data_IF_748114364076
#
_entry.id   IF_748114364076
#
_cell.length_a   1.000
_cell.length_b   1.000
_cell.length_c   1.000
_cell.angle_alpha   90.00
_cell.angle_beta   90.00
_cell.angle_gamma   90.00
#
_symmetry.space_group_name_H-M   'P 1'
#
loop_
_entity.id
_entity.type
_entity.pdbx_description
1 polymer ?
#
# COMPACT_ATOMS: atom_id res chain seq x y z
N UNK A 1 20.93 23.02 34.66
CA UNK A 1 20.41 24.07 34.49
C UNK A 1 19.71 24.26 32.84
N UNK A 2 18.74 24.17 33.08
CA UNK A 2 17.71 24.72 31.84
C UNK A 2 16.62 25.90 32.30
N UNK A 3 17.33 26.76 31.78
CA UNK A 3 16.65 28.13 31.89
C UNK A 3 16.11 28.44 30.14
N UNK A 4 14.97 27.49 29.93
CA UNK A 4 14.50 27.75 28.58
C UNK A 4 12.83 28.12 28.61
N UNK A 5 12.55 29.18 29.32
CA UNK A 5 11.39 29.95 29.32
C UNK A 5 11.14 30.47 27.95
N UNK A 6 10.87 29.72 26.97
CA UNK A 6 10.02 30.33 25.57
C UNK A 6 9.33 31.80 25.53
N UNK A 7 9.28 32.24 26.76
CA UNK A 7 8.53 33.44 26.74
C UNK A 7 9.02 35.41 26.01
N UNK A 8 8.68 35.70 24.89
CA UNK A 8 9.10 36.42 24.96
C UNK A 8 8.18 37.66 24.79
N UNK A 9 8.58 39.37 25.79
CA UNK A 9 7.60 40.51 25.35
C UNK A 9 7.84 41.24 24.64
N UNK A 10 7.50 41.02 23.75
CA UNK A 10 7.65 42.31 22.64
C UNK A 10 7.13 43.25 22.72
N UNK A 11 7.63 44.53 22.86
CA UNK A 11 7.20 45.84 22.36
C UNK A 11 7.66 46.51 20.67
N UNK A 12 6.63 46.89 19.99
CA UNK A 12 6.67 47.89 18.83
C UNK A 12 6.52 48.85 19.25
N UNK A 13 8.14 49.81 18.62
CA UNK A 13 7.52 51.30 19.10
C UNK A 13 7.67 51.86 17.43
N UNK A 14 6.82 52.97 17.11
CA UNK A 14 6.62 53.95 16.44
C UNK A 14 6.84 55.47 16.49
N UNK A 15 8.13 55.85 15.79
CA UNK A 15 8.49 57.31 16.42
C UNK A 15 8.55 58.02 15.35
N UNK A 16 7.63 59.40 15.54
CA UNK A 16 8.50 60.59 15.09
C UNK A 16 9.60 60.85 14.48
N UNK A 17 10.43 60.52 13.24
CA UNK A 17 11.63 61.65 12.78
C UNK A 17 12.16 62.57 13.30
N UNK A 18 11.48 63.08 13.65
CA UNK A 18 12.50 64.15 14.72
C UNK A 18 12.32 64.06 16.15
N UNK A 19 12.25 63.03 16.31
CA UNK A 19 12.31 62.69 17.90
C UNK A 19 13.51 61.59 18.48
N UNK A 20 13.98 60.85 17.26
CA UNK A 20 14.80 59.53 17.02
C UNK A 20 15.54 59.18 17.83
N UNK A 21 16.26 60.53 17.58
CA UNK A 21 18.03 60.03 18.39
C UNK A 21 17.73 60.44 20.00
N UNK A 22 16.68 61.34 20.43
CA UNK A 22 16.72 61.46 21.69
C UNK A 22 15.64 60.25 22.56
N UNK A 23 14.78 59.98 21.88
CA UNK A 23 14.08 58.49 22.03
C UNK A 23 14.82 57.38 22.17
N UNK A 24 15.58 56.99 21.62
CA UNK A 24 16.53 55.97 21.48
C UNK A 24 17.79 56.32 22.57
N UNK A 25 18.10 57.09 22.95
CA UNK A 25 19.07 57.88 24.30
C UNK A 25 17.85 57.16 25.89
N UNK A 26 17.13 57.27 25.54
CA UNK A 26 15.83 57.67 26.73
C UNK A 26 15.48 55.46 26.63
N UNK A 27 15.33 55.15 25.58
CA UNK A 27 14.89 53.52 25.08
C UNK A 27 16.48 53.19 25.89
N UNK A 28 17.45 52.83 25.73
CA UNK A 28 18.79 52.48 26.01
C UNK A 28 18.42 52.14 27.31
N UNK A 29 18.38 53.26 28.45
CA UNK A 29 17.88 53.67 29.59
C UNK A 29 17.20 53.03 30.52
N UNK A 30 15.61 52.91 29.39
CA UNK A 30 14.58 52.20 29.88
C UNK A 30 14.44 50.90 29.73
N UNK A 31 15.03 49.94 28.63
CA UNK A 31 15.69 48.49 28.74
C UNK A 31 16.54 48.33 30.24
N UNK A 32 17.37 49.00 30.50
CA UNK A 32 18.27 48.50 31.41
C UNK A 32 17.55 48.28 32.81
N UNK A 33 16.52 49.67 33.38
CA UNK A 33 15.52 49.23 34.30
C UNK A 33 14.63 48.35 34.13
N UNK A 34 14.33 48.00 32.75
CA UNK A 34 13.24 46.58 32.52
C UNK A 34 14.11 45.27 32.92
N UNK A 35 15.27 45.38 32.73
CA UNK A 35 15.92 44.30 33.38
C UNK A 35 16.58 43.90 34.72
N UNK A 36 16.32 45.07 35.58
CA UNK A 36 16.31 44.85 36.80
C UNK A 36 14.89 44.26 37.58
N UNK A 37 14.02 44.51 36.74
CA UNK A 37 12.61 43.46 37.23
C UNK A 37 12.80 41.94 37.56
N UNK A 38 12.59 41.62 38.39
CA UNK A 38 12.44 40.17 38.52
C UNK A 38 11.77 39.55 37.59
N UNK A 39 12.73 38.31 36.79
CA UNK A 39 12.28 37.57 36.12
C UNK A 39 12.27 37.91 34.64
N UNK A 40 13.11 38.95 34.40
CA UNK A 40 13.51 40.18 33.06
C UNK A 40 14.76 39.25 32.77
N UNK A 41 15.17 38.73 32.16
CA UNK A 41 16.77 37.91 31.53
C UNK A 41 17.64 38.73 30.65
N UNK A 42 17.18 39.48 29.64
CA UNK A 42 17.91 39.56 28.86
C UNK A 42 17.02 40.56 27.64
N UNK A 43 17.57 41.93 27.20
CA UNK A 43 16.90 42.42 26.33
C UNK A 43 17.07 42.28 24.64
N UNK A 44 16.98 42.53 23.66
CA UNK A 44 17.48 42.88 22.30
C UNK A 44 16.72 43.86 21.95
N UNK A 45 17.45 44.92 21.63
CA UNK A 45 16.42 45.84 20.51
C UNK A 45 17.15 46.18 19.55
N UNK A 46 15.88 46.31 18.30
CA UNK A 46 16.30 46.17 16.97
C UNK A 46 15.48 47.34 16.60
N UNK A 47 16.41 47.94 15.35
CA UNK A 47 15.79 49.02 14.56
C UNK A 47 15.26 48.21 12.96
N UNK A 48 13.91 48.83 13.08
CA UNK A 48 13.52 47.98 11.37
C UNK A 48 13.39 49.44 10.85
N UNK A 49 13.05 49.09 8.89
CA UNK A 49 12.48 49.93 8.44
C UNK A 49 11.68 51.13 8.54
N UNK A 50 12.00 52.34 8.27
CA UNK A 50 10.90 53.31 8.58
C UNK A 50 9.44 52.45 8.09
N UNK A 51 8.20 53.37 8.48
CA UNK A 51 6.97 53.02 8.17
C UNK A 51 6.48 53.87 6.71
N UNK A 52 4.93 52.98 6.29
CA UNK A 52 4.70 54.12 5.13
C UNK A 52 4.53 55.20 5.39
N UNK A 53 5.08 56.41 6.62
CA UNK A 53 4.39 56.91 6.87
C UNK A 53 5.91 57.63 7.19
N UNK A 54 6.76 57.59 7.19
CA UNK A 54 8.33 57.64 7.57
C UNK A 54 8.55 57.78 8.91
N UNK A 55 7.65 57.03 9.88
CA UNK A 55 8.57 57.11 11.13
C UNK A 55 9.28 55.81 11.11
N UNK A 56 10.34 56.05 12.18
CA UNK A 56 11.33 55.23 12.70
C UNK A 56 10.43 53.96 13.56
N UNK A 57 10.88 52.44 13.26
CA UNK A 57 10.43 51.86 13.99
C UNK A 57 11.47 51.12 14.90
N UNK A 58 11.12 50.79 16.43
CA UNK A 58 11.99 50.02 17.39
C UNK A 58 11.20 48.75 17.62
N UNK A 59 11.56 47.51 17.84
CA UNK A 59 11.40 46.44 18.38
C UNK A 59 12.15 46.16 19.17
N UNK A 60 11.60 45.74 20.32
CA UNK A 60 12.31 45.61 21.83
C UNK A 60 11.58 43.77 22.41
N UNK A 61 12.60 43.13 22.16
CA UNK A 61 12.08 41.82 23.00
C UNK A 61 12.64 41.37 24.30
N UNK A 62 12.01 41.45 24.91
CA UNK A 62 12.25 40.85 26.74
C UNK A 62 12.27 39.57 26.69
N UNK A 63 13.54 38.37 27.13
CA UNK A 63 13.09 37.10 27.47
C UNK A 63 13.18 37.01 28.98
N UNK A 64 11.87 36.77 29.29
CA UNK A 64 11.58 36.56 30.27
C UNK A 64 11.85 34.78 31.27
N UNK A 65 12.36 35.00 32.77
CA UNK A 65 12.16 33.19 33.46
C UNK A 65 10.53 32.81 33.26
N UNK A 66 9.84 32.96 33.33
CA UNK A 66 8.18 32.70 33.52
C UNK A 66 7.22 33.25 33.14
N UNK A 67 5.71 32.63 33.23
CA UNK A 67 4.63 33.53 32.87
C UNK A 67 3.97 34.29 34.00
N UNK A 68 4.76 33.80 35.21
CA UNK A 68 4.00 34.33 36.87
C UNK A 68 4.89 35.48 37.08
N UNK A 69 6.07 35.81 36.57
CA UNK A 69 7.21 37.32 36.61
C UNK A 69 6.66 38.16 35.62
N UNK A 70 6.26 37.62 34.79
CA UNK A 70 5.24 38.57 33.22
C UNK A 70 3.44 39.19 34.40
N UNK A 71 3.10 38.40 34.66
CA UNK A 71 1.92 38.61 35.42
C UNK A 71 1.86 39.72 36.60
N UNK A 72 2.87 39.58 37.35
CA UNK A 72 3.40 40.53 38.59
C UNK A 72 4.05 41.76 37.69
N UNK A 73 4.59 41.56 36.43
CA UNK A 73 5.06 43.23 35.91
C UNK A 73 3.56 43.58 35.70
N UNK A 74 2.79 42.94 34.85
CA UNK A 74 1.88 43.76 34.27
C UNK A 74 0.72 44.28 35.30
N UNK A 75 0.68 43.50 36.90
CA UNK A 75 -0.21 43.81 37.66
C UNK A 75 -0.12 45.69 38.81
N UNK A 76 1.80 45.11 38.72
CA UNK A 76 2.12 46.19 39.47
C UNK A 76 2.71 47.43 38.90
N UNK A 77 3.76 46.94 38.30
CA UNK A 77 4.99 47.89 37.79
C UNK A 77 4.34 48.44 36.33
N UNK A 78 3.98 48.00 35.44
CA UNK A 78 4.05 48.40 34.15
C UNK A 78 3.30 49.53 33.68
N UNK A 79 2.09 49.94 34.81
CA UNK A 79 1.56 51.09 34.60
C UNK A 79 2.49 52.65 34.75
N UNK A 80 3.43 52.38 35.81
CA UNK A 80 4.53 53.59 36.32
C UNK A 80 5.61 53.45 34.85
N UNK A 81 5.73 52.12 34.31
CA UNK A 81 6.97 52.08 33.64
C UNK A 81 6.29 53.04 31.92
N UNK A 82 5.36 51.93 31.87
CA UNK A 82 4.73 52.95 30.37
C UNK A 82 4.22 54.60 30.61
N UNK A 83 4.03 55.30 31.84
CA UNK A 83 3.73 56.44 31.98
C UNK A 83 5.26 57.19 32.07
N UNK A 84 6.28 56.49 32.12
CA UNK A 84 7.22 57.23 31.93
C UNK A 84 7.82 58.30 30.59
N UNK A 85 7.03 56.60 29.35
CA UNK A 85 7.28 57.22 28.53
C UNK A 85 6.35 58.30 27.58
N UNK A 86 4.85 58.21 27.97
CA UNK A 86 3.65 59.21 27.78
C UNK A 86 4.23 60.57 28.39
N UNK A 87 4.26 60.60 29.29
CA UNK A 87 5.13 62.02 30.18
C UNK A 87 6.28 62.85 29.35
N UNK A 88 7.41 61.92 28.74
CA UNK A 88 8.51 62.79 28.27
C UNK A 88 8.15 62.96 26.57
N UNK A 89 7.27 61.72 25.78
CA UNK A 89 7.04 62.18 24.89
C UNK A 89 5.73 61.93 24.06
N UNK A 90 4.76 62.22 24.96
CA UNK A 90 3.49 62.53 24.51
C UNK A 90 2.72 61.29 23.40
N UNK A 91 2.22 62.24 22.58
CA UNK A 91 1.72 61.46 21.19
C UNK A 91 2.60 61.23 19.84
N UNK A 92 3.90 61.54 20.37
CA UNK A 92 5.17 61.70 19.61
C UNK A 92 5.48 60.06 18.95
N UNK A 93 5.30 59.30 19.66
CA UNK A 93 4.98 57.93 19.91
C UNK A 93 3.81 56.91 20.08
N UNK A 94 4.06 56.05 19.45
CA UNK A 94 3.43 55.00 19.56
C UNK A 94 3.80 53.30 20.38
N UNK A 95 3.06 52.46 21.02
CA UNK A 95 3.81 51.40 21.55
C UNK A 95 2.48 50.27 21.16
N UNK A 96 3.11 49.19 20.38
CA UNK A 96 2.11 48.28 20.53
C UNK A 96 2.85 47.40 21.49
N UNK A 97 2.37 46.05 21.98
CA UNK A 97 2.75 45.07 22.93
C UNK A 97 1.97 43.49 22.59
N UNK A 98 2.89 43.03 22.61
CA UNK A 98 2.57 41.11 22.36
C UNK A 98 3.26 40.23 23.24
N UNK A 99 3.12 39.59 23.74
CA UNK A 99 3.63 38.57 24.27
C UNK A 99 3.68 37.42 22.87
N UNK A 100 4.70 36.33 23.14
CA UNK A 100 4.88 35.37 22.10
C UNK A 100 5.31 34.58 22.88
N UNK A 101 4.71 33.42 22.84
CA UNK A 101 5.13 31.87 23.34
C UNK A 101 5.51 31.09 22.62
N UNK A 102 6.38 30.67 22.86
CA UNK A 102 7.02 29.40 22.25
C UNK A 102 5.92 27.92 21.86
N UNK A 103 5.48 27.77 20.89
CA UNK A 103 4.54 26.91 20.62
C UNK A 103 5.33 25.29 19.93
N UNK A 104 4.94 24.11 20.56
CA UNK A 104 5.25 22.96 19.86
C UNK A 104 4.66 22.58 18.61
N UNK A 105 4.22 24.33 17.80
CA UNK A 105 4.53 23.51 16.75
C UNK A 105 5.98 23.75 15.53
N UNK A 106 6.73 24.21 16.53
CA UNK A 106 8.21 24.12 15.85
C UNK A 106 9.40 22.93 17.41
N UNK A 107 8.61 21.87 16.94
CA UNK A 107 9.58 21.05 17.63
C UNK A 107 11.09 20.62 16.18
N UNK A 108 10.56 21.42 15.20
CA UNK A 108 11.43 21.64 14.50
C UNK A 108 12.89 22.87 14.75
N UNK A 109 13.20 22.83 15.96
CA UNK A 109 14.22 24.16 16.48
C UNK A 109 15.39 23.86 16.33
N UNK A 110 16.27 23.68 15.56
CA UNK A 110 17.66 23.95 15.46
C UNK A 110 18.57 23.27 16.77
N UNK A 111 18.84 22.06 16.86
CA UNK A 111 20.04 21.56 16.93
C UNK A 111 20.57 19.92 16.94
N UNK A 112 20.94 19.45 16.47
CA UNK A 112 22.42 20.03 15.63
C UNK A 112 22.69 19.02 14.47
N UNK A 113 23.42 19.53 14.26
CA UNK A 113 24.03 18.77 12.53
C UNK A 113 24.02 17.12 13.34
N UNK A 114 22.56 16.63 12.82
CA UNK A 114 22.49 15.29 12.78
C UNK A 114 22.65 14.45 11.47
N UNK A 115 23.46 13.53 11.98
CA UNK A 115 24.02 12.79 10.76
C UNK A 115 23.38 12.17 9.80
N UNK A 116 23.04 12.13 8.41
CA UNK A 116 22.17 11.43 7.59
C UNK A 116 21.52 9.83 7.94
N UNK A 117 20.66 9.51 8.20
CA UNK A 117 20.18 8.10 8.85
C UNK A 117 20.72 7.33 7.64
N UNK A 118 20.93 7.79 6.33
CA UNK A 118 21.42 6.55 5.13
C UNK A 118 22.96 6.93 5.44
N UNK A 119 23.74 7.74 5.10
CA UNK A 119 25.08 7.67 4.76
C UNK A 119 26.08 8.10 5.81
N UNK A 120 25.40 8.21 7.17
CA UNK A 120 26.17 9.18 8.34
C UNK A 120 26.94 10.02 8.07
N UNK A 121 27.02 11.04 7.12
CA UNK A 121 27.21 12.05 6.60
C UNK A 121 26.28 13.55 7.77
N UNK A 122 27.53 14.46 7.95
CA UNK A 122 26.62 15.44 8.55
C UNK A 122 25.67 16.47 7.38
N UNK A 123 24.36 16.40 8.23
CA UNK A 123 23.48 17.25 7.26
C UNK A 123 23.77 18.47 6.98
N UNK A 124 23.84 19.59 6.08
CA UNK A 124 23.95 20.68 5.96
C UNK A 124 23.04 21.21 5.58
N UNK A 125 21.51 20.65 5.25
CA UNK A 125 20.63 20.98 4.88
C UNK A 125 19.29 20.44 4.62
N UNK A 126 18.27 20.85 3.81
CA UNK A 126 16.99 19.64 4.14
C UNK A 126 17.45 18.66 3.71
N UNK A 127 17.88 18.26 2.64
CA UNK A 127 18.32 17.53 1.79
C UNK A 127 19.84 17.01 2.09
N UNK A 128 20.60 15.70 2.39
CA UNK A 128 21.69 15.59 2.30
C UNK A 128 22.80 15.16 0.60
N UNK A 129 23.22 16.07 0.96
CA UNK A 129 24.14 16.61 -0.44
C UNK A 129 25.18 15.18 -0.94
N UNK A 130 25.22 14.18 0.18
CA UNK A 130 25.75 12.92 -0.26
C UNK A 130 24.77 11.88 -0.92
N UNK A 131 23.72 11.53 -0.50
CA UNK A 131 22.77 10.68 -1.00
C UNK A 131 21.48 10.82 -0.66
N UNK A 132 20.94 12.25 -1.18
CA UNK A 132 19.74 12.94 -1.47
C UNK A 132 18.76 12.53 -0.80
N UNK A 133 18.90 11.72 0.57
CA UNK A 133 17.99 11.47 1.63
C UNK A 133 17.21 12.99 2.06
N UNK A 134 15.93 13.64 2.55
CA UNK A 134 15.36 14.47 3.42
C UNK A 134 16.30 14.01 5.10
N UNK A 135 16.09 15.71 5.72
CA UNK A 135 17.19 15.42 6.70
C UNK A 135 16.23 14.84 8.04
N UNK A 136 15.39 15.69 8.03
CA UNK A 136 14.14 14.75 8.80
C UNK A 136 12.95 13.89 8.24
N UNK A 137 12.45 12.76 8.66
CA UNK A 137 11.04 12.20 7.96
C UNK A 137 9.99 12.46 9.02
N UNK A 138 9.52 13.12 8.51
CA UNK A 138 8.04 13.65 9.03
C UNK A 138 7.18 11.91 9.07
N UNK A 139 5.89 11.71 9.89
CA UNK A 139 4.99 10.69 9.81
C UNK A 139 4.40 10.81 8.25
N UNK A 140 4.61 10.38 6.84
CA UNK A 140 3.78 10.66 6.04
C UNK A 140 2.73 9.92 5.77
N UNK A 141 1.68 11.15 5.81
CA UNK A 141 0.54 10.63 5.38
C UNK A 141 0.02 9.49 4.00
N UNK A 142 -0.83 8.86 3.79
CA UNK A 142 -1.24 7.67 3.15
C UNK A 142 -1.33 8.51 1.64
N UNK A 143 -1.88 9.48 1.58
CA UNK A 143 -2.30 10.02 -0.04
C UNK A 143 -0.57 11.01 -0.28
N UNK A 144 0.51 11.11 0.38
CA UNK A 144 1.45 11.59 0.01
C UNK A 144 2.46 10.11 -0.83
N UNK A 145 2.61 9.14 0.26
CA UNK A 145 2.66 7.85 -0.24
C UNK A 145 2.65 7.47 -1.67
N UNK A 146 1.35 7.62 -1.66
CA UNK A 146 0.60 7.25 -3.21
C UNK A 146 1.09 8.53 -4.33
N UNK A 147 0.94 9.56 -3.85
CA UNK A 147 1.44 10.36 -5.14
C UNK A 147 2.79 10.19 -5.28
N UNK A 148 4.08 10.27 -4.70
CA UNK A 148 4.96 9.88 -4.88
C UNK A 148 5.32 8.39 -5.71
N UNK A 149 4.51 7.37 -5.33
CA UNK A 149 4.60 6.34 -6.04
C UNK A 149 4.71 6.80 -7.66
N UNK A 150 3.62 7.25 -8.23
CA UNK A 150 2.77 7.11 -9.85
C UNK A 150 3.97 9.01 -10.22
N UNK A 151 4.22 10.05 -9.53
CA UNK A 151 5.28 10.92 -9.84
C UNK A 151 6.34 10.58 -10.76
N UNK A 152 6.84 9.39 -9.96
CA UNK A 152 8.40 8.86 -10.57
C UNK A 152 8.08 8.01 -11.07
N UNK A 153 7.17 7.04 -11.59
CA UNK A 153 7.33 5.70 -12.47
C UNK A 153 8.56 5.63 -14.03
N UNK A 154 8.67 6.97 -14.27
CA UNK A 154 9.50 6.72 -15.24
C UNK A 154 10.80 6.88 -15.43
N UNK A 155 11.38 7.76 -13.50
CA UNK A 155 12.74 7.64 -14.11
C UNK A 155 13.03 6.39 -13.50
N UNK A 156 14.02 5.96 -14.52
CA UNK A 156 14.71 4.82 -14.71
C UNK A 156 16.00 5.12 -13.61
N UNK A 157 15.77 4.80 -12.12
CA UNK A 157 17.10 5.00 -11.37
C UNK A 157 17.64 3.78 -11.21
N UNK A 158 18.71 3.91 -11.06
CA UNK A 158 19.81 3.35 -10.42
C UNK A 158 19.92 2.10 -9.38
N UNK A 159 18.73 2.65 -8.23
CA UNK A 159 18.63 1.86 -7.01
C UNK A 159 17.59 0.82 -7.48
N UNK A 160 16.98 0.66 -8.66
CA UNK A 160 16.68 -0.68 -9.01
C UNK A 160 17.35 -2.17 -8.60
N UNK A 161 18.79 -2.11 -9.01
CA UNK A 161 19.35 -3.26 -8.41
C UNK A 161 20.20 -3.19 -7.37
N UNK A 162 20.22 -1.79 -6.81
CA UNK A 162 20.18 -2.13 -5.20
C UNK A 162 19.16 -2.46 -4.17
N UNK A 163 17.89 -2.74 -5.21
CA UNK A 163 16.41 -3.20 -4.35
C UNK A 163 16.20 -4.52 -5.06
N UNK A 164 16.41 -4.89 -5.81
CA UNK A 164 16.25 -6.19 -5.68
C UNK A 164 16.86 -7.27 -5.54
N UNK A 165 17.96 -7.17 -5.42
CA UNK A 165 19.06 -8.22 -4.36
C UNK A 165 18.81 -8.72 -3.47
N UNK A 166 18.92 -7.60 -2.17
CA UNK A 166 18.38 -7.58 -0.74
C UNK A 166 16.76 -7.89 -0.91
N UNK A 167 15.76 -7.73 -1.76
CA UNK A 167 14.67 -8.04 -1.98
C UNK A 167 14.54 -9.70 -1.83
N UNK A 168 15.23 -10.21 -2.34
CA UNK A 168 15.14 -11.73 -3.13
C UNK A 168 15.77 -12.39 -1.76
N UNK A 169 17.16 -11.86 -1.33
CA UNK A 169 18.06 -12.75 -0.45
C UNK A 169 17.75 -12.99 0.92
N UNK A 170 17.11 -11.24 1.13
CA UNK A 170 17.18 -10.89 2.33
C UNK A 170 15.77 -10.28 2.91
N UNK A 171 14.97 -11.54 3.95
CA UNK A 171 13.96 -11.09 4.22
C UNK A 171 13.41 -10.37 4.72
N UNK A 172 12.72 -9.21 4.39
CA UNK A 172 12.24 -8.17 5.18
C UNK A 172 13.33 -7.34 5.73
N UNK A 173 14.63 -6.86 4.85
CA UNK A 173 15.80 -6.00 5.22
C UNK A 173 15.44 -4.58 4.65
N UNK A 174 14.22 -4.41 3.67
CA UNK A 174 13.93 -3.18 3.46
C UNK A 174 13.18 -2.74 3.99
N UNK A 175 12.30 -3.53 3.82
CA UNK A 175 11.18 -2.65 5.22
C UNK A 175 11.58 -2.11 6.54
N UNK A 176 12.60 -2.98 6.97
CA UNK A 176 13.06 -2.91 8.49
C UNK A 176 14.31 -1.87 7.76
N UNK A 177 14.84 -1.23 7.26
CA UNK A 177 15.98 -0.39 6.91
C UNK A 177 14.94 0.90 6.64
N UNK A 178 14.03 0.95 6.14
CA UNK A 178 13.19 2.03 5.75
C UNK A 178 12.42 2.76 6.84
N UNK A 179 12.14 1.42 7.62
CA UNK A 179 11.31 1.79 9.37
C UNK A 179 12.64 2.79 10.00
N UNK A 180 13.88 2.08 9.28
CA UNK A 180 14.84 2.86 10.44
C UNK A 180 15.00 4.20 9.77
N UNK A 181 14.62 4.65 9.32
CA UNK A 181 14.69 5.94 8.36
C UNK A 181 15.78 5.68 7.37
N UNK A 182 16.08 4.94 6.83
CA UNK A 182 17.53 4.53 5.92
C UNK A 182 16.77 4.51 3.96
N UNK A 183 16.06 5.43 4.15
CA UNK A 183 15.23 5.16 2.95
C UNK A 183 15.93 5.33 1.12
N UNK A 184 16.76 6.29 1.36
CA UNK A 184 17.84 6.80 0.01
C UNK A 184 18.21 5.54 -1.11
N UNK A 185 18.42 4.88 0.00
CA UNK A 185 19.17 3.83 -0.63
C UNK A 185 18.68 2.80 -1.39
N UNK A 186 17.71 2.61 -1.14
CA UNK A 186 16.62 1.42 -1.78
C UNK A 186 14.99 2.70 -2.89
N UNK A 187 14.84 1.77 -3.63
CA UNK A 187 13.99 2.26 -4.39
C UNK A 187 12.53 2.47 -3.32
N UNK A 188 11.83 3.52 -3.31
CA UNK A 188 10.45 3.39 -2.38
C UNK A 188 10.07 2.16 -2.44
N UNK A 189 8.80 1.70 -1.06
CA UNK A 189 8.43 0.18 -1.32
C UNK A 189 7.03 0.15 -2.56
N UNK A 190 6.64 1.68 -2.32
CA UNK A 190 5.19 1.21 -3.40
C UNK A 190 5.35 1.42 -4.93
N UNK A 191 6.74 2.50 -5.20
CA UNK A 191 7.31 1.99 -6.61
C UNK A 191 7.95 1.00 -7.20
N UNK A 192 8.57 0.06 -6.20
CA UNK A 192 8.83 -1.07 -6.31
C UNK A 192 7.91 -2.13 -6.53
N UNK A 193 6.71 -1.86 -5.55
CA UNK A 193 5.65 -3.00 -5.76
C UNK A 193 4.86 -2.79 -7.28
N UNK A 194 4.54 -1.54 -8.11
CA UNK A 194 4.19 -1.14 -9.10
C UNK A 194 5.28 -1.34 -9.76
N UNK A 195 6.67 -1.35 -9.95
CA UNK A 195 7.13 -2.11 -11.03
C UNK A 195 7.20 -3.31 -11.56
N UNK A 196 7.26 -3.88 -10.53
CA UNK A 196 7.70 -5.06 -10.43
C UNK A 196 5.86 -5.58 -11.04
N UNK A 197 5.17 -5.56 -10.33
CA UNK A 197 3.35 -5.89 -10.68
C UNK A 197 3.35 -5.63 -12.62
N UNK A 198 3.78 -4.31 -12.74
CA UNK A 198 3.53 -4.09 -14.03
C UNK A 198 4.48 -4.84 -14.93
N UNK A 199 5.49 -5.23 -14.47
CA UNK A 199 6.67 -6.05 -15.38
C UNK A 199 6.08 -7.77 -15.45
N UNK A 200 5.30 -8.30 -14.18
CA UNK A 200 4.87 -9.50 -14.05
C UNK A 200 3.53 -9.51 -15.04
N UNK A 201 2.71 -8.46 -14.91
CA UNK A 201 1.96 -8.68 -16.34
C UNK A 201 2.48 -8.15 -17.49
N UNK A 202 3.09 -7.66 -17.82
CA UNK A 202 3.67 -7.22 -18.76
C UNK A 202 4.70 -9.11 -19.28
N UNK A 203 4.98 -9.61 -19.04
CA UNK A 203 5.66 -10.70 -18.43
C UNK A 203 4.94 -11.70 -19.12
N UNK A 204 3.95 -11.14 -18.42
CA UNK A 204 2.68 -12.66 -18.32
C UNK A 204 2.15 -12.51 -19.95
N UNK A 205 1.86 -10.85 -20.37
CA UNK A 205 0.80 -11.01 -21.19
C UNK A 205 2.12 -11.74 -23.18
N UNK A 206 3.34 -11.80 -22.39
CA UNK A 206 3.83 -12.85 -23.28
C UNK A 206 4.24 -13.97 -23.13
N UNK A 207 3.42 -14.80 -22.04
CA UNK A 207 3.01 -16.00 -22.04
C UNK A 207 1.87 -16.53 -23.09
N UNK A 208 2.33 -17.34 -23.72
CA UNK A 208 0.97 -18.60 -23.98
C UNK A 208 0.24 -19.25 -22.90
N UNK A 209 -0.89 -18.94 -23.10
CA UNK A 209 -2.08 -19.18 -21.94
C UNK A 209 -1.76 -20.45 -21.36
N UNK A 210 -1.56 -21.51 -22.34
CA UNK A 210 -1.05 -22.35 -21.99
C UNK A 210 -0.15 -23.32 -20.55
N UNK A 211 0.98 -21.96 -20.13
CA UNK A 211 1.71 -22.64 -18.54
C UNK A 211 0.98 -22.27 -17.30
N UNK A 212 0.23 -21.22 -17.66
CA UNK A 212 -0.92 -20.34 -16.47
C UNK A 212 -2.18 -21.71 -16.02
N UNK A 213 -2.04 -22.06 -16.93
CA UNK A 213 -3.51 -23.60 -17.13
C UNK A 213 -3.27 -24.66 -15.98
N UNK A 214 -1.99 -24.83 -14.84
CA UNK A 214 -1.89 -25.63 -13.86
C UNK A 214 -3.00 -25.41 -12.89
N UNK A 215 -3.85 -24.18 -12.72
CA UNK A 215 -4.90 -23.42 -11.67
C UNK A 215 -6.38 -23.89 -12.26
N UNK A 216 -6.79 -23.67 -13.88
CA UNK A 216 -7.82 -23.76 -13.88
C UNK A 216 -8.02 -24.50 -15.40
N UNK A 217 -7.44 -25.14 -15.98
CA UNK A 217 -7.74 -26.03 -17.49
C UNK A 217 -8.17 -27.66 -16.98
N UNK A 218 -9.23 -28.37 -17.44
CA UNK A 218 -8.73 -29.62 -17.48
C UNK A 218 -8.41 -30.13 -18.98
N UNK A 219 -7.49 -30.92 -18.45
CA UNK A 219 -6.35 -31.25 -19.67
C UNK A 219 -7.40 -31.66 -20.59
N UNK A 220 -6.98 -31.47 -21.95
CA UNK A 220 -7.46 -31.62 -23.23
C UNK A 220 -6.79 -33.34 -23.54
N UNK A 221 -6.08 -33.96 -22.70
CA UNK A 221 -5.30 -35.30 -22.72
C UNK A 221 -6.53 -36.79 -22.13
N UNK A 222 -7.66 -35.94 -21.26
CA UNK A 222 -7.85 -37.34 -20.82
C UNK A 222 -9.57 -37.24 -21.76
N UNK A 223 -10.04 -35.66 -22.47
CA UNK A 223 -11.00 -35.82 -23.64
C UNK A 223 -10.84 -36.67 -24.29
N UNK A 224 -9.81 -37.51 -25.13
CA UNK A 224 -9.29 -38.07 -26.17
C UNK A 224 -8.92 -39.41 -25.76
N UNK A 225 -8.84 -39.70 -24.50
CA UNK A 225 -8.71 -40.94 -23.78
C UNK A 225 -10.21 -41.67 -23.65
N UNK A 226 -10.96 -40.72 -22.88
CA UNK A 226 -12.88 -40.95 -22.96
C UNK A 226 -13.38 -41.22 -24.13
N UNK A 227 -13.12 -40.52 -25.56
CA UNK A 227 -13.52 -40.63 -27.07
C UNK A 227 -13.21 -42.06 -27.26
N UNK A 228 -12.06 -42.25 -27.65
CA UNK A 228 -11.37 -43.37 -28.14
C UNK A 228 -11.71 -45.12 -27.38
N UNK A 229 -12.19 -44.97 -25.52
CA UNK A 229 -12.36 -45.77 -25.20
C UNK A 229 -14.19 -46.16 -25.13
N UNK A 230 -15.14 -44.94 -25.57
CA UNK A 230 -16.49 -45.09 -25.65
C UNK A 230 -16.78 -45.28 -26.81
N UNK A 231 -15.88 -45.20 -28.10
CA UNK A 231 -15.77 -46.07 -29.71
C UNK A 231 -15.77 -47.54 -29.40
N UNK A 232 -14.68 -47.59 -28.85
CA UNK A 232 -14.38 -49.06 -28.31
C UNK A 232 -15.52 -49.86 -27.70
N UNK A 233 -16.07 -49.23 -26.45
CA UNK A 233 -17.05 -49.99 -25.98
C UNK A 233 -18.04 -50.11 -26.40
N UNK A 234 -19.03 -49.15 -27.81
CA UNK A 234 -19.46 -49.12 -28.37
C UNK A 234 -19.59 -50.13 -29.33
N UNK A 235 -18.36 -50.48 -29.96
CA UNK A 235 -17.63 -51.51 -30.66
C UNK A 235 -18.44 -52.88 -30.18
N UNK A 236 -17.49 -53.21 -28.95
CA UNK A 236 -17.70 -54.22 -28.24
C UNK A 236 -19.22 -54.58 -27.78
N UNK A 237 -20.41 -53.91 -28.12
CA UNK A 237 -21.36 -53.95 -27.39
C UNK A 237 -22.03 -53.99 -28.52
N UNK A 238 -21.92 -53.82 -30.20
CA UNK A 238 -22.68 -53.80 -30.86
C UNK A 238 -22.30 -55.49 -31.17
N UNK A 239 -21.31 -56.04 -31.55
CA UNK A 239 -20.66 -57.34 -31.41
C UNK A 239 -21.92 -58.54 -30.69
N UNK A 240 -21.67 -57.83 -29.24
CA UNK A 240 -22.76 -58.61 -28.31
C UNK A 240 -23.98 -59.40 -28.76
N UNK A 241 -24.16 -57.81 -29.56
CA UNK A 241 -25.94 -57.87 -29.87
C UNK A 241 -25.68 -58.90 -31.04
N UNK A 242 -25.10 -59.02 -32.15
CA UNK A 242 -24.96 -59.30 -32.96
C UNK A 242 -25.00 -61.55 -32.82
N UNK A 243 -24.11 -61.70 -31.74
CA UNK A 243 -23.57 -62.81 -31.50
C UNK A 243 -25.15 -63.27 -30.60
N UNK A 244 -25.71 -62.84 -29.86
CA UNK A 244 -26.77 -62.54 -29.18
C UNK A 244 -28.41 -63.08 -30.20
N UNK A 245 -28.30 -62.29 -31.39
CA UNK A 245 -29.59 -62.32 -32.33
C UNK A 245 -29.18 -63.90 -33.16
N UNK A 246 -27.92 -64.23 -33.20
CA UNK A 246 -27.51 -65.07 -33.67
C UNK A 246 -27.83 -66.58 -33.15
N UNK A 247 -27.53 -67.06 -31.37
CA UNK A 247 -28.18 -67.58 -30.37
C UNK A 247 -29.16 -67.83 -30.36
N UNK A 248 -30.45 -66.97 -30.64
CA UNK A 248 -32.56 -66.65 -31.59
C UNK A 248 -32.65 -66.53 -29.44
N UNK A 249 -31.70 -65.48 -28.86
CA UNK A 249 -31.86 -64.87 -27.62
C UNK A 249 -32.51 -63.83 -27.52
N UNK A 250 -31.99 -63.26 -28.72
CA UNK A 250 -33.02 -62.02 -29.67
C UNK A 250 -33.43 -61.71 -30.20
N UNK A 251 -35.01 -61.14 -30.66
CA UNK A 251 -35.39 -60.73 -32.03
C UNK A 251 -34.84 -60.58 -33.17
N UNK A 252 -34.89 -60.18 -34.55
CA UNK A 252 -34.04 -59.92 -35.27
C UNK A 252 -34.27 -58.49 -35.31
N UNK A 253 -35.28 -57.55 -34.70
CA UNK A 253 -35.82 -56.43 -34.99
C UNK A 253 -35.10 -55.69 -33.81
N UNK A 254 -34.36 -56.43 -32.58
CA UNK A 254 -33.45 -55.31 -31.22
C UNK A 254 -32.34 -53.95 -32.42
N UNK A 255 -32.10 -54.02 -33.36
CA UNK A 255 -31.69 -53.57 -33.99
C UNK A 255 -32.67 -52.25 -34.76
N UNK A 256 -33.80 -52.23 -34.74
CA UNK A 256 -34.80 -51.41 -35.25
C UNK A 256 -35.33 -50.83 -34.17
N UNK A 257 -35.21 -50.07 -33.41
CA UNK A 257 -35.83 -48.51 -32.53
C UNK A 257 -34.90 -48.12 -31.87
N UNK A 258 -34.34 -46.91 -32.27
CA UNK A 258 -35.42 -45.72 -32.73
C UNK A 258 -35.14 -44.90 -33.96
N UNK A 259 -35.71 -44.91 -35.28
CA UNK A 259 -35.18 -43.88 -36.38
C UNK A 259 -36.48 -43.61 -36.65
N UNK A 260 -37.76 -43.15 -36.40
CA UNK A 260 -39.29 -42.83 -36.82
C UNK A 260 -39.10 -41.17 -36.78
N UNK A 261 -39.21 -40.22 -37.86
CA UNK A 261 -39.31 -38.91 -37.43
C UNK A 261 -41.03 -38.40 -37.42
N UNK A 262 -41.16 -37.77 -36.46
CA UNK A 262 -42.47 -37.16 -36.58
C UNK A 262 -42.60 -36.09 -35.23
N UNK A 263 -42.29 -35.05 -35.82
CA UNK A 263 -42.33 -34.34 -34.79
C UNK A 263 -42.00 -33.64 -33.58
N UNK A 264 -40.93 -33.32 -32.75
CA UNK A 264 -40.67 -32.05 -32.41
C UNK A 264 -38.69 -32.82 -32.45
N UNK A 265 -37.74 -31.53 -32.90
CA UNK A 265 -36.42 -31.51 -33.24
C UNK A 265 -36.12 -32.05 -31.75
N UNK A 266 -35.31 -32.86 -31.81
CA UNK A 266 -34.08 -33.80 -30.62
C UNK A 266 -33.25 -34.10 -31.50
N UNK A 267 -32.06 -32.78 -31.75
CA UNK A 267 -30.74 -33.93 -32.31
C UNK A 267 -29.93 -34.21 -31.42
N UNK A 268 -29.72 -35.51 -31.53
CA UNK A 268 -27.63 -35.20 -32.13
C UNK A 268 -26.97 -35.09 -30.11
N UNK A 269 -27.18 -35.83 -29.18
CA UNK A 269 -25.65 -35.70 -28.18
C UNK A 269 -24.48 -36.19 -28.37
N UNK A 270 -23.92 -34.94 -29.08
CA UNK A 270 -22.05 -35.07 -29.48
C UNK A 270 -21.89 -33.43 -28.15
N UNK A 271 -20.50 -33.93 -27.68
CA UNK A 271 -20.70 -33.76 -26.06
C UNK A 271 -21.11 -32.74 -25.54
N UNK A 272 -21.73 -33.38 -24.35
CA UNK A 272 -22.58 -32.76 -23.48
C UNK A 272 -22.85 -31.11 -23.68
N UNK A 273 -24.13 -31.08 -24.33
CA UNK A 273 -25.14 -30.05 -24.19
C UNK A 273 -25.23 -30.20 -22.41
N UNK A 274 -24.80 -29.52 -21.61
CA UNK A 274 -24.84 -29.14 -20.47
C UNK A 274 -26.09 -28.19 -20.63
N UNK A 275 -27.24 -28.73 -20.66
CA UNK A 275 -28.59 -28.17 -20.61
C UNK A 275 -28.66 -26.89 -19.60
N UNK A 276 -28.33 -26.19 -19.48
CA UNK A 276 -28.71 -25.09 -18.50
C UNK A 276 -29.90 -24.97 -17.90
N UNK A 277 -31.12 -25.56 -18.30
CA UNK A 277 -32.08 -25.82 -17.49
C UNK A 277 -31.49 -26.52 -16.42
N UNK A 278 -30.71 -27.50 -16.33
CA UNK A 278 -30.89 -28.53 -15.31
C UNK A 278 -29.17 -28.51 -14.43
N UNK A 279 -28.62 -26.94 -14.82
CA UNK A 279 -27.95 -26.50 -13.46
C UNK A 279 -28.43 -25.76 -12.55
N UNK A 280 -28.46 -26.42 -11.01
CA UNK A 280 -28.89 -26.90 -10.16
C UNK A 280 -29.38 -24.83 -9.49
N UNK A 281 -29.48 -24.51 -10.48
CA UNK A 281 -29.85 -23.07 -10.30
C UNK A 281 -30.75 -23.09 -8.27
N UNK A 282 -31.09 -23.79 -8.16
CA UNK A 282 -31.79 -24.16 -6.62
C UNK A 282 -30.58 -24.58 -5.67
N UNK A 283 -29.73 -24.97 -6.18
CA UNK A 283 -28.04 -25.06 -5.38
C UNK A 283 -27.63 -23.58 -5.02
N UNK A 284 -27.01 -22.60 -5.93
CA UNK A 284 -26.66 -21.53 -6.19
C UNK A 284 -27.58 -20.50 -5.26
N UNK A 285 -29.31 -20.70 -5.70
CA UNK A 285 -30.24 -20.00 -4.77
C UNK A 285 -30.45 -20.14 -3.29
N UNK A 286 -30.04 -21.39 -2.82
CA UNK A 286 -30.49 -21.84 -1.27
C UNK A 286 -28.90 -21.26 -0.93
N UNK A 287 -27.56 -21.50 -1.63
CA UNK A 287 -26.08 -21.52 -0.81
C UNK A 287 -25.54 -19.82 -0.86
N UNK A 288 -26.78 -18.83 -1.69
CA UNK A 288 -26.34 -17.46 -2.03
C UNK A 288 -27.09 -16.87 -0.68
N UNK A 289 -26.22 -15.51 -0.41
CA UNK A 289 -26.97 -14.76 0.65
C UNK A 289 -28.12 -14.11 -0.01
N UNK A 290 -29.41 -13.82 1.02
CA UNK A 290 -30.25 -12.84 0.21
C UNK A 290 -30.07 -11.85 -0.54
N UNK A 291 -29.56 -10.92 -0.15
CA UNK A 291 -28.51 -9.70 -1.10
C UNK A 291 -28.17 -10.06 -2.31
N UNK A 292 -27.54 -11.34 -2.61
CA UNK A 292 -26.93 -11.89 -3.60
C UNK A 292 -28.13 -12.58 -4.74
N UNK A 293 -28.99 -13.30 -4.23
CA UNK A 293 -30.38 -14.12 -5.35
C UNK A 293 -31.48 -13.00 -5.54
N UNK A 294 -31.28 -11.63 -4.57
CA UNK A 294 -32.05 -10.57 -5.22
C UNK A 294 -31.40 -9.93 -6.51
N UNK A 295 -30.21 -9.89 -6.66
CA UNK A 295 -29.24 -9.41 -7.78
C UNK A 295 -29.19 -10.31 -8.97
N UNK A 296 -29.07 -11.33 -8.54
CA UNK A 296 -29.02 -12.71 -9.56
C UNK A 296 -30.24 -13.30 -10.02
N UNK A 297 -30.97 -12.79 -10.69
CA UNK A 297 -32.09 -13.17 -11.11
C UNK A 297 -32.01 -14.57 -11.91
N UNK A 298 -33.06 -15.48 -11.96
CA UNK A 298 -33.04 -16.79 -12.50
C UNK A 298 -32.16 -16.36 -14.38
N UNK A 299 -33.32 -15.32 -14.66
CA UNK A 299 -33.09 -15.37 -16.05
C UNK A 299 -32.01 -14.62 -16.49
N UNK A 300 -30.74 -14.29 -15.80
CA UNK A 300 -29.29 -13.47 -15.67
C UNK A 300 -28.64 -14.97 -15.56
N UNK A 301 -28.72 -15.89 -14.57
CA UNK A 301 -27.68 -17.42 -14.12
C UNK A 301 -28.12 -18.09 -15.74
N UNK A 302 -29.10 -17.71 -16.16
CA UNK A 302 -30.14 -18.89 -17.38
C UNK A 302 -28.44 -18.09 -18.58
N UNK A 303 -28.70 -17.18 -18.77
CA UNK A 303 -28.28 -16.18 -19.67
C UNK A 303 -26.99 -16.29 -19.50
N UNK A 304 -26.47 -15.70 -18.15
CA UNK A 304 -24.99 -16.55 -18.03
C UNK A 304 -24.20 -17.93 -18.25
N UNK A 305 -24.92 -19.04 -18.08
CA UNK A 305 -24.94 -20.62 -18.49
C UNK A 305 -24.98 -20.54 -19.89
N UNK A 306 -25.98 -20.30 -20.59
CA UNK A 306 -26.24 -20.21 -22.04
C UNK A 306 -24.44 -19.21 -22.63
N UNK A 307 -24.28 -18.72 -22.26
CA UNK A 307 -22.79 -17.27 -22.62
C UNK A 307 -21.66 -18.73 -22.18
N UNK A 308 -21.57 -19.22 -20.91
CA UNK A 308 -20.21 -19.63 -20.58
C UNK A 308 -20.45 -21.43 -21.38
N UNK A 309 -21.70 -22.04 -21.52
CA UNK A 309 -21.30 -23.39 -22.37
C UNK A 309 -21.05 -22.66 -23.75
N UNK A 310 -21.58 -21.66 -24.10
CA UNK A 310 -21.22 -21.34 -25.89
C UNK A 310 -19.69 -21.33 -26.17
N UNK A 311 -19.48 -20.47 -25.18
CA UNK A 311 -17.90 -19.98 -25.10
C UNK A 311 -16.90 -20.98 -24.54
N UNK A 312 -17.19 -21.93 -23.82
CA UNK A 312 -16.51 -22.74 -22.93
C UNK A 312 -15.98 -22.48 -21.76
N UNK A 313 -16.44 -20.84 -21.89
CA UNK A 313 -15.97 -19.92 -19.96
C UNK A 313 -15.13 -18.89 -20.56
N UNK A 314 -14.60 -18.74 -22.01
CA UNK A 314 -13.68 -17.78 -22.47
C UNK A 314 -13.96 -16.27 -22.09
N UNK A 315 -15.21 -15.87 -21.72
CA UNK A 315 -15.79 -14.88 -21.81
C UNK A 315 -15.88 -14.13 -20.40
N UNK A 316 -15.74 -15.47 -19.93
CA UNK A 316 -16.10 -15.20 -18.08
C UNK A 316 -14.10 -15.05 -17.53
N UNK A 317 -13.36 -15.92 -18.13
CA UNK A 317 -11.98 -16.48 -17.74
C UNK A 317 -11.32 -14.86 -18.01
N UNK A 318 -11.46 -14.63 -19.39
CA UNK A 318 -11.31 -13.12 -19.53
C UNK A 318 -11.17 -11.89 -18.74
N UNK A 319 -12.32 -11.72 -18.31
CA UNK A 319 -13.36 -10.90 -17.26
C UNK A 319 -12.65 -11.10 -15.87
N UNK A 320 -12.41 -12.35 -15.48
CA UNK A 320 -11.58 -12.00 -14.19
C UNK A 320 -9.84 -11.79 -14.55
N UNK A 321 -9.16 -12.49 -15.50
CA UNK A 321 -7.98 -11.97 -15.84
C UNK A 321 -8.09 -10.73 -15.89
N UNK A 322 -8.42 -9.56 -16.64
CA UNK A 322 -8.82 -8.39 -16.31
C UNK A 322 -9.05 -7.58 -15.16
N UNK A 323 -9.65 -7.98 -13.98
CA UNK A 323 -9.37 -7.53 -12.97
C UNK A 323 -8.51 -8.32 -11.52
N UNK A 324 -7.41 -8.98 -12.36
CA UNK A 324 -6.67 -9.78 -11.44
C UNK A 324 -6.10 -8.90 -10.42
N UNK A 325 -5.42 -7.55 -11.56
CA UNK A 325 -4.35 -6.92 -11.45
C UNK A 325 -4.66 -5.58 -9.70
N UNK A 326 -6.45 -5.72 -9.97
CA UNK A 326 -7.18 -4.54 -9.27
C UNK A 326 -7.35 -5.27 -8.05
N UNK A 327 -8.02 -6.53 -8.06
CA UNK A 327 -8.36 -7.39 -6.51
C UNK A 327 -6.44 -7.51 -6.22
N UNK A 328 -5.13 -7.48 -6.66
CA UNK A 328 -4.08 -7.39 -5.72
C UNK A 328 -3.99 -6.65 -5.38
N UNK A 329 -4.61 -4.70 -5.83
CA UNK A 329 -4.34 -3.58 -5.26
C UNK A 329 -5.27 -3.36 -4.13
N UNK A 330 -6.49 -4.01 -4.07
CA UNK A 330 -7.70 -4.48 -2.89
C UNK A 330 -7.18 -5.44 -1.75
N UNK A 331 -6.36 -6.24 -2.03
CA UNK A 331 -5.51 -7.20 -0.77
C UNK A 331 -4.39 -6.31 0.13
N UNK A 332 -3.43 -5.53 -0.76
CA UNK A 332 -2.77 -5.20 -0.08
C UNK A 332 -3.18 -3.96 1.47
N UNK A 333 -4.29 -3.02 1.28
CA UNK A 333 -5.19 -2.51 2.73
C UNK A 333 -5.22 -3.55 3.59
N UNK A 334 -6.19 -4.42 3.16
CA UNK A 334 -6.84 -5.60 3.29
C UNK A 334 -6.02 -6.24 4.46
N UNK A 335 -4.81 -6.92 3.86
CA UNK A 335 -3.45 -7.73 4.42
C UNK A 335 -3.06 -7.06 5.24
N UNK A 336 -2.84 -5.65 5.35
CA UNK A 336 -2.35 -4.57 5.90
C UNK A 336 -3.05 -4.12 7.43
N UNK A 337 -4.30 -4.58 7.21
CA UNK A 337 -5.36 -4.17 8.53
C UNK A 337 -5.47 -5.35 9.29
N UNK A 338 -5.59 -7.05 8.38
CA UNK A 338 -5.06 -8.12 9.13
C UNK A 338 -4.06 -7.93 10.09
N UNK A 339 -3.08 -7.45 10.01
CA UNK A 339 -1.51 -7.31 10.34
C UNK A 339 -1.86 -6.17 11.52
N UNK A 340 -2.50 -4.78 11.37
CA UNK A 340 -2.94 -4.52 12.57
C UNK A 340 -3.52 -5.32 13.40
N UNK A 341 -4.81 -6.17 12.91
CA UNK A 341 -5.24 -6.71 14.04
C UNK A 341 -4.35 -7.54 15.02
N UNK A 342 -3.65 -8.64 14.07
CA UNK A 342 -2.88 -9.58 15.00
C UNK A 342 -1.93 -8.73 15.64
N UNK A 343 -1.38 -7.32 15.18
CA UNK A 343 -0.10 -6.59 16.02
C UNK A 343 -0.72 -5.66 17.08
N UNK A 344 -1.66 -5.28 17.78
CA UNK A 344 -2.03 -4.56 18.66
C UNK A 344 -1.29 -4.15 19.63
N UNK A 345 -0.36 -4.20 19.80
CA UNK A 345 0.54 -4.36 21.32
C UNK A 345 1.88 -4.02 20.32
N UNK A 346 2.34 -3.80 19.17
CA UNK A 346 3.34 -3.58 18.69
C UNK A 346 3.54 -2.06 18.58
N UNK A 347 2.58 -0.62 18.92
CA UNK A 347 2.25 0.40 18.65
C UNK A 347 2.90 1.05 17.84
N UNK A 348 3.10 0.16 15.87
CA UNK A 348 2.96 0.52 14.89
C UNK A 348 2.33 1.20 14.12
N UNK A 349 2.40 2.01 13.20
CA UNK A 349 1.46 2.71 12.75
C UNK A 349 0.88 1.94 11.51
N UNK A 350 -0.43 1.90 11.19
CA UNK A 350 -1.29 0.99 9.87
C UNK A 350 -0.04 1.10 8.58
N UNK A 351 0.75 2.60 8.39
CA UNK A 351 1.39 2.63 7.23
C UNK A 351 2.76 1.53 7.39
N UNK A 352 2.85 1.29 8.74
CA UNK A 352 4.01 0.50 8.45
C UNK A 352 3.54 -0.66 8.59
N UNK A 353 2.65 -1.42 9.11
CA UNK A 353 1.94 -2.57 8.44
C UNK A 353 1.53 -2.60 6.66
N UNK A 354 1.20 -1.58 6.50
CA UNK A 354 0.76 -1.86 4.53
C UNK A 354 2.38 -1.35 4.09
N UNK A 355 3.73 -0.79 4.65
CA UNK A 355 4.81 -1.07 4.14
C UNK A 355 5.21 -2.56 4.25
N UNK A 356 5.00 -3.11 5.06
CA UNK A 356 5.58 -4.75 4.72
C UNK A 356 4.94 -5.45 3.91
N UNK A 357 3.36 -5.23 3.82
CA UNK A 357 2.87 -6.19 2.74
C UNK A 357 3.12 -5.51 1.51
N UNK A 358 3.30 -4.42 1.34
CA UNK A 358 3.75 -4.04 0.01
C UNK A 358 5.36 -4.65 -0.75
N UNK A 359 5.82 -4.40 0.17
CA UNK A 359 7.83 -5.10 -0.10
C UNK A 359 7.34 -6.96 -0.27
N UNK A 360 6.42 -7.40 0.35
CA UNK A 360 6.39 -8.97 0.90
C UNK A 360 5.36 -9.36 -0.82
N UNK A 361 4.64 -8.63 -1.59
CA UNK A 361 4.01 -8.38 -3.04
C UNK A 361 4.89 -8.47 -4.05
N UNK A 362 5.84 -7.42 -3.78
CA UNK A 362 6.67 -7.04 -4.44
C UNK A 362 7.87 -8.28 -4.56
N UNK A 363 8.14 -8.95 -3.63
CA UNK A 363 9.02 -9.86 -3.26
C UNK A 363 8.08 -10.99 -4.42
N UNK A 364 6.86 -11.38 -3.92
CA UNK A 364 6.18 -12.34 -4.75
C UNK A 364 6.12 -11.91 -6.02
N UNK A 365 5.44 -10.27 -6.80
CA UNK A 365 5.90 -10.69 -8.17
C UNK A 365 7.27 -11.17 -8.31
N UNK A 366 8.30 -10.28 -8.43
CA UNK A 366 9.58 -10.92 -8.40
C UNK A 366 10.01 -12.83 -8.13
N UNK A 367 9.54 -13.26 -7.37
CA UNK A 367 9.67 -14.97 -7.71
C UNK A 367 9.04 -15.33 -8.83
N UNK A 368 7.46 -14.69 -9.03
CA UNK A 368 6.52 -15.42 -10.12
C UNK A 368 7.47 -15.21 -11.27
N UNK A 369 8.04 -13.73 -11.76
CA UNK A 369 8.69 -13.29 -12.89
C UNK A 369 9.90 -14.50 -12.81
N UNK A 370 11.22 -14.20 -11.67
CA UNK A 370 11.92 -15.87 -11.82
C UNK A 370 11.16 -17.18 -12.37
N UNK A 371 10.33 -17.65 -11.78
CA UNK A 371 9.46 -19.10 -12.30
C UNK A 371 9.31 -18.89 -13.66
N UNK A 372 8.34 -17.94 -13.95
CA UNK A 372 8.15 -18.00 -15.46
C UNK A 372 9.39 -17.64 -16.94
N UNK A 373 10.71 -16.94 -16.14
CA UNK A 373 11.98 -16.74 -17.13
C UNK A 373 12.76 -18.00 -16.66
N UNK A 374 12.33 -18.95 -16.01
CA UNK A 374 13.35 -20.32 -15.54
C UNK A 374 12.39 -21.25 -16.22
N UNK A 375 11.34 -21.29 -16.62
CA UNK A 375 10.63 -21.74 -17.33
C UNK A 375 11.42 -22.45 -18.81
N UNK A 376 10.95 -21.10 -19.23
CA UNK A 376 11.15 -20.68 -20.89
C UNK A 376 12.59 -20.61 -20.69
N UNK A 377 13.41 -20.61 -20.28
CA UNK A 377 14.82 -21.31 -20.10
C UNK A 377 15.19 -22.43 -19.91
N UNK A 378 14.75 -23.38 -19.09
CA UNK A 378 14.65 -24.61 -19.14
C UNK A 378 14.31 -25.10 -20.36
N UNK A 379 12.80 -24.89 -21.01
CA UNK A 379 12.51 -25.25 -22.52
C UNK A 379 13.76 -25.10 -23.30
N UNK A 380 14.15 -23.65 -23.49
CA UNK A 380 15.25 -23.14 -24.77
C UNK A 380 16.28 -24.00 -24.56
N UNK A 381 17.42 -24.62 -23.20
CA UNK A 381 18.03 -25.03 -22.63
C UNK A 381 17.42 -26.73 -22.86
N UNK A 382 16.48 -27.05 -23.34
CA UNK A 382 16.15 -28.49 -22.94
C UNK A 382 16.14 -29.19 -22.15
N UNK A 383 15.97 -28.96 -20.66
CA UNK A 383 16.43 -29.05 -19.54
C UNK A 383 15.04 -30.14 -19.23
N UNK A 384 15.75 -31.42 -18.60
CA UNK A 384 14.47 -32.24 -17.90
C UNK A 384 13.37 -31.52 -17.32
N UNK A 385 11.82 -31.57 -17.70
CA UNK A 385 10.99 -31.36 -17.24
C UNK A 385 10.95 -31.44 -15.48
N UNK A 386 11.22 -32.54 -15.14
CA UNK A 386 11.31 -33.00 -13.54
C UNK A 386 12.73 -32.18 -12.88
N UNK A 387 13.28 -31.86 -13.50
CA UNK A 387 14.37 -30.35 -13.03
C UNK A 387 13.93 -28.80 -12.82
N UNK A 388 13.05 -29.00 -14.00
CA UNK A 388 12.59 -27.61 -14.21
C UNK A 388 11.24 -27.41 -12.75
N UNK A 389 10.33 -28.58 -12.76
CA UNK A 389 9.66 -28.82 -11.70
C UNK A 389 10.08 -28.77 -10.17
N UNK A 390 11.36 -29.28 -10.28
CA UNK A 390 11.92 -29.40 -8.74
C UNK A 390 12.44 -27.58 -8.46
N UNK A 391 12.74 -27.06 -9.27
CA UNK A 391 13.31 -25.85 -9.08
C UNK A 391 12.35 -25.22 -8.48
N UNK A 392 10.72 -24.95 -9.26
CA UNK A 392 9.23 -24.15 -9.16
C UNK A 392 9.16 -24.86 -7.62
N UNK A 393 9.02 -25.55 -7.52
CA UNK A 393 8.68 -26.18 -6.39
C UNK A 393 9.19 -25.77 -4.87
N UNK A 394 10.92 -25.68 -4.83
CA UNK A 394 11.73 -25.39 -4.28
C UNK A 394 11.45 -23.78 -3.92
N UNK A 395 11.82 -22.96 -5.60
CA UNK A 395 11.13 -21.53 -5.32
C UNK A 395 10.15 -20.99 -4.57
N UNK A 396 9.08 -22.38 -4.41
CA UNK A 396 7.65 -21.56 -4.79
C UNK A 396 7.84 -22.10 -2.82
N UNK A 397 8.17 -23.21 -1.97
CA UNK A 397 8.58 -23.26 -0.44
C UNK A 397 9.39 -22.48 0.17
N UNK A 398 10.31 -21.33 -0.84
CA UNK A 398 10.83 -20.12 -0.20
C UNK A 398 9.77 -19.32 0.11
N UNK A 399 8.75 -18.92 -0.48
CA UNK A 399 7.65 -17.84 -0.34
C UNK A 399 7.00 -17.44 1.10
N UNK A 400 7.07 -19.19 1.74
CA UNK A 400 6.45 -19.03 3.23
C UNK A 400 7.65 -19.07 4.12
N UNK A 401 8.73 -19.36 3.95
CA UNK A 401 9.78 -18.91 4.68
C UNK A 401 10.57 -17.72 4.52
N UNK A 402 10.21 -16.83 3.34
CA UNK A 402 10.65 -15.90 3.52
C UNK A 402 9.55 -14.48 4.32
N UNK A 403 8.34 -15.26 4.47
CA UNK A 403 7.20 -14.33 4.86
C UNK A 403 7.53 -14.68 6.19
N UNK A 404 7.93 -15.56 6.85
CA UNK A 404 8.25 -16.14 8.25
C UNK A 404 9.19 -15.42 8.84
N UNK A 405 10.66 -15.07 8.17
CA UNK A 405 11.62 -14.51 8.35
C UNK A 405 11.50 -13.12 8.52
N UNK A 406 10.67 -12.75 7.42
CA UNK A 406 10.58 -11.22 7.20
C UNK A 406 9.77 -11.03 8.30
N UNK A 407 8.59 -11.15 8.71
CA UNK A 407 7.87 -11.03 9.92
C UNK A 407 8.48 -10.55 11.11
N UNK A 408 9.92 -11.79 11.48
CA UNK A 408 10.38 -11.97 12.69
C UNK A 408 11.80 -10.48 12.39
N UNK A 409 12.22 -10.33 11.67
CA UNK A 409 13.03 -9.27 11.57
C UNK A 409 12.36 -7.90 11.55
N UNK A 410 11.44 -7.78 10.95
CA UNK A 410 10.37 -6.17 11.08
C UNK A 410 9.73 -6.09 12.73
N UNK A 411 9.10 -7.27 13.14
CA UNK A 411 8.52 -7.13 14.76
C UNK A 411 9.54 -7.64 15.74
N UNK A 412 10.11 -7.82 15.58
CA UNK A 412 11.50 -8.47 16.70
C UNK A 412 11.04 -9.32 17.68
N UNK A 413 10.01 -10.11 17.02
CA UNK A 413 9.13 -11.15 18.20
C UNK A 413 10.17 -12.73 18.14
N UNK A 414 10.07 -13.67 19.39
CA UNK A 414 10.32 -14.81 19.27
C UNK A 414 10.03 -15.79 18.85
N UNK A 415 10.57 -16.48 18.51
CA UNK A 415 9.52 -17.74 17.73
C UNK A 415 8.30 -18.21 17.93
N UNK A 416 7.74 -18.95 19.31
CA UNK A 416 6.81 -19.05 19.72
C UNK A 416 5.87 -18.04 19.42
N UNK A 417 6.02 -16.68 19.61
CA UNK A 417 5.18 -15.65 19.18
C UNK A 417 4.27 -15.26 17.78
N UNK A 418 5.82 -15.96 17.24
CA UNK A 418 5.44 -15.52 15.63
C UNK A 418 5.47 -16.62 14.91
N UNK A 419 4.90 -17.52 15.00
CA UNK A 419 4.39 -18.97 14.70
C UNK A 419 2.84 -18.84 14.44
N UNK A 420 2.02 -18.53 15.48
CA UNK A 420 0.80 -18.55 15.49
C UNK A 420 0.27 -17.43 14.70
N UNK A 421 1.15 -16.48 14.79
CA UNK A 421 0.50 -15.09 14.08
C UNK A 421 0.85 -15.27 12.60
N UNK A 422 2.23 -15.97 12.19
CA UNK A 422 2.63 -16.68 10.68
C UNK A 422 1.15 -17.34 10.47
N UNK A 423 1.24 -18.47 10.38
CA UNK A 423 -0.61 -19.00 10.72
C UNK A 423 -1.25 -18.42 10.13
N UNK A 424 -1.90 -17.30 11.07
CA UNK A 424 -3.04 -16.14 11.25
C UNK A 424 -2.92 -15.68 9.31
N UNK A 425 -1.75 -15.13 9.77
CA UNK A 425 -1.34 -14.24 8.23
C UNK A 425 -1.48 -15.72 6.96
N UNK A 426 -0.89 -16.42 7.01
CA UNK A 426 -0.93 -17.69 5.85
C UNK A 426 -2.40 -17.66 5.21
N UNK A 427 -3.42 -17.97 6.30
CA UNK A 427 -4.95 -18.34 6.53
C UNK A 427 -5.61 -17.46 6.10
N UNK A 428 -5.17 -16.02 6.52
CA UNK A 428 -5.86 -14.70 6.00
C UNK A 428 -5.55 -14.27 4.34
N UNK A 429 -4.35 -14.48 3.71
CA UNK A 429 -4.08 -14.37 2.36
C UNK A 429 -4.68 -15.45 1.89
N UNK A 430 -4.98 -16.67 2.40
CA UNK A 430 -5.70 -17.46 1.40
C UNK A 430 -7.47 -16.87 1.66
N UNK A 431 -8.09 -17.06 2.50
CA UNK A 431 -9.19 -16.43 2.51
C UNK A 431 -9.04 -15.09 1.81
N UNK A 432 -8.15 -13.73 1.50
CA UNK A 432 -8.21 -13.04 1.42
C UNK A 432 -8.34 -12.80 -0.25
N UNK A 433 -7.24 -13.84 -0.83
CA UNK A 433 -7.46 -14.37 -2.32
C UNK A 433 -8.42 -15.04 -2.53
N UNK A 434 -9.31 -15.69 -1.83
CA UNK A 434 -10.45 -16.03 -2.17
C UNK A 434 -11.66 -15.37 -2.04
N UNK A 435 -11.59 -14.38 -1.04
CA UNK A 435 -12.92 -13.44 -1.46
C UNK A 435 -12.68 -12.62 -2.69
N UNK A 436 -11.12 -12.31 -2.98
CA UNK A 436 -10.98 -11.36 -3.92
C UNK A 436 -11.74 -11.77 -5.16
N UNK A 437 -11.12 -12.84 -5.27
CA UNK A 437 -11.20 -13.55 -6.31
C UNK A 437 -13.23 -13.50 -6.91
N UNK A 438 -14.27 -14.23 -5.70
CA UNK A 438 -15.43 -14.33 -5.95
C UNK A 438 -15.95 -13.06 -5.99
N UNK A 439 -15.34 -12.00 -5.22
CA UNK A 439 -15.81 -10.42 -5.85
C UNK A 439 -16.07 -10.55 -7.28
N UNK A 440 -14.88 -10.17 -8.06
CA UNK A 440 -14.04 -10.28 -9.48
C UNK A 440 -15.19 -11.28 -9.67
N UNK A 441 -15.36 -12.80 -9.68
CA UNK A 441 -16.34 -13.46 -10.31
C UNK A 441 -17.90 -13.01 -10.51
N UNK A 442 -18.14 -12.35 -9.18
CA UNK A 442 -19.18 -11.83 -8.97
C UNK A 442 -19.76 -10.33 -10.14
N UNK A 443 -18.33 -9.75 -10.09
CA UNK A 443 -18.75 -8.51 -10.79
C UNK A 443 -18.57 -8.97 -12.60
N UNK A 444 -18.04 -9.64 -12.69
CA UNK A 444 -17.48 -10.61 -14.11
C UNK A 444 -19.18 -10.99 -14.12
N UNK A 445 -19.97 -11.72 -13.42
CA UNK A 445 -21.10 -12.68 -13.92
C UNK A 445 -21.85 -11.29 -14.13
N UNK A 446 -21.74 -10.05 -13.13
CA UNK A 446 -22.94 -9.00 -13.52
C UNK A 446 -22.47 -8.48 -14.85
N UNK A 447 -21.38 -8.46 -15.36
CA UNK A 447 -20.81 -7.70 -16.23
C UNK A 447 -21.47 -8.06 -17.70
N UNK A 448 -21.23 -9.66 -18.27
CA UNK A 448 -21.43 -10.76 -18.85
C UNK A 448 -22.97 -10.50 -19.10
#
# INVERSE_FOLDING_TARGET
MSVSSGLIYEVTLTIESDIVDTFDGWLANHVEQMLEIPGFVSANVFALDDDEDGNAQRVTQYILESEGHLESYLAEQATEMRQSGIDRFGDQFSASRRILRETDIADGHVTAIENCMNCGKALTGQYCGNCGQRARSRLISMWELLSDAFGDLFEIDSRIWRTLGPLLVRPGKLTYEYLQGRRARFMPPFRTYLVLSILFFLVLLFDPKDEFGIFFEPTDEQAQQSEDEAVEIGKIRDEVIEDLIAEGVLPPDALKSESTNGSDDEADDGPDNEDCTEWSLDDVESQAPEWLARRLTRERLQALCEKVVADDGAAFADKLMDNIPAALFVLLPLMAFVLKLLYPLSKRYYVEHLLFVVHFHAFFFLILIMQMLFSRLGAVLALPESVVAIALVMTSLYIPVYLYKAMRRVYGQRHLVTVPKFLGVVVAYFVGILGTLAIVGILAAFSI
#
